data_IF_151338045031
#
_entry.id   IF_151338045031
#
_cell.length_a   1.000
_cell.length_b   1.000
_cell.length_c   1.000
_cell.angle_alpha   90.00
_cell.angle_beta   90.00
_cell.angle_gamma   90.00
#
_symmetry.space_group_name_H-M   'P 1'
#
loop_
_entity.id
_entity.type
_entity.pdbx_description
1 polymer ?
#
# COMPACT_ATOMS: atom_id res chain seq x y z
N UNK A 1 -4.53 2.36 -9.34
CA UNK A 1 -4.04 3.81 -8.86
C UNK A 1 -4.61 4.02 -7.46
N UNK A 2 -3.50 4.11 -6.20
CA UNK A 2 -3.96 4.73 -5.06
C UNK A 2 -4.75 6.08 -5.86
N UNK A 3 -5.67 6.53 -5.01
CA UNK A 3 -6.60 7.80 -5.05
C UNK A 3 -5.65 9.13 -5.20
N UNK A 4 -5.06 9.69 -5.99
CA UNK A 4 -5.16 11.14 -6.31
C UNK A 4 -3.79 12.00 -5.15
N UNK A 5 -3.05 11.12 -5.12
CA UNK A 5 -1.97 12.10 -4.66
C UNK A 5 -0.18 11.27 -4.79
N UNK A 6 -0.89 10.17 -4.27
CA UNK A 6 0.45 8.92 -4.46
C UNK A 6 0.66 8.16 -5.20
N UNK A 7 1.74 7.68 -5.87
CA UNK A 7 1.82 6.55 -6.44
C UNK A 7 3.34 5.76 -6.58
N UNK A 8 3.14 4.37 -6.77
CA UNK A 8 4.58 4.28 -6.71
C UNK A 8 4.74 3.31 -8.02
N UNK A 9 6.00 2.65 -8.51
CA UNK A 9 6.90 2.26 -9.40
C UNK A 9 7.64 1.11 -8.95
N UNK A 10 7.54 -0.12 -9.55
CA UNK A 10 8.36 -0.78 -9.79
C UNK A 10 8.76 -1.47 -10.80
N UNK A 11 9.96 -1.47 -10.82
CA UNK A 11 10.86 -2.07 -11.97
C UNK A 11 11.70 -3.20 -11.72
N UNK A 12 12.15 -3.76 -12.82
CA UNK A 12 13.16 -4.94 -12.76
C UNK A 12 12.76 -6.36 -12.27
N UNK A 13 11.11 -6.00 -12.37
CA UNK A 13 11.18 -7.72 -11.88
C UNK A 13 11.34 -8.89 -12.61
N UNK A 14 11.25 -9.98 -12.25
CA UNK A 14 11.58 -10.68 -12.66
C UNK A 14 9.99 -11.64 -13.15
N UNK A 15 9.23 -11.43 -12.45
CA UNK A 15 7.45 -11.80 -12.63
C UNK A 15 6.45 -11.00 -11.76
N UNK A 16 5.72 -10.62 -12.00
CA UNK A 16 4.53 -10.50 -11.22
C UNK A 16 3.84 -11.49 -10.60
N UNK A 17 3.05 -11.02 -9.52
CA UNK A 17 2.47 -11.94 -8.75
C UNK A 17 0.91 -12.70 -9.29
N UNK A 18 0.58 -13.57 -9.61
CA UNK A 18 -0.07 -13.98 -10.20
C UNK A 18 -1.75 -14.02 -9.47
N UNK A 19 -1.74 -13.26 -8.67
CA UNK A 19 -2.98 -12.91 -7.68
C UNK A 19 -3.40 -11.40 -8.62
N UNK A 20 -2.59 -10.62 -9.22
CA UNK A 20 -2.97 -9.35 -9.31
C UNK A 20 -3.14 -9.38 -11.02
N UNK A 21 -3.80 -8.49 -11.46
CA UNK A 21 -4.00 -7.73 -13.03
C UNK A 21 -4.23 -6.44 -13.25
N UNK A 22 -3.95 -5.59 -14.23
CA UNK A 22 -4.58 -4.24 -14.24
C UNK A 22 -5.80 -4.10 -13.53
N UNK A 23 -5.76 -3.06 -12.81
CA UNK A 23 -7.17 -2.25 -12.36
C UNK A 23 -7.29 -3.27 -10.57
N UNK A 24 -6.60 -4.60 -10.29
CA UNK A 24 -6.71 -4.99 -8.98
C UNK A 24 -6.43 -3.72 -7.62
N UNK A 25 -7.28 -3.94 -6.41
CA UNK A 25 -6.57 -3.03 -5.78
C UNK A 25 -5.67 -4.44 -4.97
N UNK A 26 -4.69 -3.22 -4.40
CA UNK A 26 -3.55 -4.18 -3.59
C UNK A 26 -3.71 -3.46 -2.09
N UNK A 27 -3.32 -4.26 -1.05
CA UNK A 27 -3.51 -3.58 0.37
C UNK A 27 -1.98 -3.79 0.69
N UNK A 28 -1.23 -2.77 1.97
CA UNK A 28 -0.28 -2.45 2.16
C UNK A 28 0.34 -4.05 2.64
N UNK A 29 1.33 -4.49 2.26
CA UNK A 29 1.84 -5.31 2.39
C UNK A 29 2.14 -7.03 1.37
N UNK A 30 0.86 -6.41 0.90
CA UNK A 30 0.72 -7.62 0.18
C UNK A 30 1.81 -7.71 -1.49
N UNK A 31 2.28 -9.08 -1.64
CA UNK A 31 3.48 -9.17 -2.51
C UNK A 31 3.13 -9.70 -4.03
N UNK A 32 3.12 -8.43 -4.69
CA UNK A 32 2.39 -7.69 -5.96
C UNK A 32 3.51 -8.22 -6.97
N UNK A 33 4.55 -8.54 -7.02
CA UNK A 33 5.92 -8.98 -7.75
C UNK A 33 6.79 -9.81 -6.92
N UNK A 34 8.16 -10.35 -8.11
CA UNK A 34 9.22 -10.83 -7.53
C UNK A 34 10.56 -10.15 -7.98
N UNK A 35 12.26 -9.88 -7.55
CA UNK A 35 12.63 -9.17 -7.97
C UNK A 35 13.09 -10.26 -9.14
N UNK A 36 14.41 -9.12 -10.15
CA UNK A 36 14.90 -10.11 -11.22
C UNK A 36 16.05 -9.17 -11.85
N UNK A 37 16.02 -8.77 -13.13
CA UNK A 37 17.09 -7.94 -13.87
C UNK A 37 16.50 -7.98 -15.35
N UNK A 38 15.19 -7.92 -15.52
CA UNK A 38 14.55 -7.52 -16.39
C UNK A 38 14.87 -5.63 -16.97
N UNK A 39 14.75 -5.55 -18.53
CA UNK A 39 15.29 -4.18 -18.68
C UNK A 39 16.48 -3.68 -18.90
N UNK A 40 16.88 -2.12 -18.73
CA UNK A 40 18.60 -2.05 -18.63
C UNK A 40 18.51 -2.46 -16.69
N UNK A 41 19.51 -3.25 -16.04
CA UNK A 41 19.94 -3.29 -15.55
C UNK A 41 21.36 -4.23 -14.84
N UNK A 42 21.86 -3.46 -14.33
CA UNK A 42 23.35 -4.08 -13.98
C UNK A 42 23.58 -5.35 -13.03
N UNK A 43 22.14 -6.07 -12.10
CA UNK A 43 22.24 -7.36 -11.42
C UNK A 43 21.27 -7.00 -10.81
N UNK A 44 20.23 -8.35 -10.04
CA UNK A 44 19.09 -9.03 -9.34
C UNK A 44 18.82 -7.75 -8.76
N UNK A 45 17.95 -6.58 -8.53
CA UNK A 45 17.36 -5.29 -7.64
C UNK A 45 16.23 -5.11 -8.19
N UNK A 46 15.90 -4.24 -7.46
CA UNK A 46 14.19 -3.35 -7.38
C UNK A 46 14.83 -2.27 -7.72
N UNK A 47 14.04 -1.61 -8.45
CA UNK A 47 13.66 0.18 -8.96
C UNK A 47 12.70 0.42 -8.55
N UNK A 48 12.76 1.14 -7.26
CA UNK A 48 11.46 1.66 -6.59
C UNK A 48 11.57 3.06 -6.68
N UNK A 49 9.88 3.83 -7.15
CA UNK A 49 9.80 5.22 -7.11
C UNK A 49 8.78 5.71 -6.20
N UNK A 50 9.10 6.49 -5.45
CA UNK A 50 7.72 6.94 -4.67
C UNK A 50 7.35 8.47 -5.93
N UNK A 51 6.22 8.66 -6.07
CA UNK A 51 5.53 10.08 -6.62
C UNK A 51 4.28 10.72 -5.55
N UNK A 52 4.87 12.02 -5.73
CA UNK A 52 3.45 12.97 -5.25
C UNK A 52 3.22 13.57 -6.24
N UNK A 53 1.72 13.52 -6.97
CA UNK A 53 1.43 14.36 -7.63
C UNK A 53 2.09 14.30 -9.03
N UNK A 54 2.16 13.14 -9.16
CA UNK A 54 2.98 12.58 -10.75
C UNK A 54 5.12 12.37 -10.56
N UNK A 55 5.42 13.94 -9.64
CA UNK A 55 6.62 14.47 -9.33
C UNK A 55 7.53 13.43 -8.21
N UNK A 56 8.65 13.10 -8.98
CA UNK A 56 9.42 11.76 -7.97
C UNK A 56 9.96 12.55 -6.62
N UNK A 57 10.20 11.61 -5.73
CA UNK A 57 10.74 12.11 -4.47
C UNK A 57 11.59 10.90 -3.44
N UNK A 58 12.47 11.29 -2.91
CA UNK A 58 13.30 10.33 -2.26
C UNK A 58 12.40 9.62 -1.21
N UNK A 59 11.91 8.36 -1.23
CA UNK A 59 10.95 7.37 -0.57
C UNK A 59 11.30 7.42 0.84
N UNK A 60 12.73 7.45 1.50
CA UNK A 60 13.23 7.50 2.60
C UNK A 60 12.81 8.70 3.41
N UNK A 61 12.60 9.89 2.91
CA UNK A 61 12.25 11.47 3.39
C UNK A 61 10.87 11.89 3.19
N UNK A 62 10.04 11.08 2.33
CA UNK A 62 8.45 10.86 2.78
C UNK A 62 7.67 11.11 4.01
N UNK A 63 7.33 11.79 4.53
CA UNK A 63 6.40 11.75 6.10
C UNK A 63 5.25 10.95 5.28
N UNK A 64 4.96 10.12 5.34
CA UNK A 64 3.97 9.44 4.91
C UNK A 64 2.28 9.49 6.28
N UNK A 65 1.40 9.78 5.62
CA UNK A 65 -0.11 10.10 6.92
C UNK A 65 0.36 8.74 7.20
N UNK A 66 1.10 8.37 8.48
CA UNK A 66 0.40 6.95 9.57
C UNK A 66 -0.50 7.99 10.25
N UNK A 67 -1.58 7.00 10.24
CA UNK A 67 -2.49 7.23 10.85
C UNK A 67 -1.73 6.39 12.47
N UNK A 68 -2.11 7.95 13.53
CA UNK A 68 -1.74 7.32 15.01
C UNK A 68 -2.96 6.03 15.61
N UNK A 69 -2.31 4.99 16.32
CA UNK A 69 -3.12 4.07 16.58
C UNK A 69 -3.56 4.40 17.95
N UNK A 70 -5.23 4.29 18.16
CA UNK A 70 -6.17 4.69 18.93
C UNK A 70 -5.56 4.79 20.16
N UNK A 71 -5.15 5.68 21.02
CA UNK A 71 -4.79 5.79 22.22
C UNK A 71 -5.83 4.42 23.10
N UNK A 72 -4.55 3.74 24.29
CA UNK A 72 -4.77 2.10 24.90
C UNK A 72 -6.36 2.80 25.76
N UNK A 73 -6.62 4.11 25.98
CA UNK A 73 -7.32 4.38 27.22
C UNK A 73 -9.17 4.20 26.21
N UNK A 74 -8.71 5.03 25.04
CA UNK A 74 -10.05 5.03 24.09
C UNK A 74 -10.11 3.39 23.14
N UNK A 75 -9.58 2.59 23.67
CA UNK A 75 -9.16 1.75 22.64
C UNK A 75 -10.91 0.90 23.02
N UNK A 76 -11.41 0.54 24.37
CA UNK A 76 -12.68 -0.13 24.50
C UNK A 76 -13.39 0.35 24.37
N UNK A 77 -13.64 1.77 24.19
CA UNK A 77 -15.05 2.22 23.70
C UNK A 77 -14.68 2.01 22.94
N UNK A 78 -13.98 2.42 21.53
CA UNK A 78 -13.88 2.40 20.22
C UNK A 78 -14.40 0.85 19.52
N UNK A 79 -13.60 -0.27 20.37
CA UNK A 79 -14.37 -1.65 19.76
C UNK A 79 -15.88 -1.78 20.43
N UNK A 80 -16.18 -1.44 21.73
CA UNK A 80 -17.97 -1.49 21.46
C UNK A 80 -18.78 -0.37 20.71
N UNK A 81 -18.62 1.16 20.52
CA UNK A 81 -19.08 1.12 19.37
C UNK A 81 -18.70 1.08 17.86
N UNK A 82 -17.28 0.63 17.67
CA UNK A 82 -17.40 -0.49 16.48
C UNK A 82 -18.24 -1.57 16.23
N UNK A 83 -18.28 -2.71 17.44
CA UNK A 83 -19.31 -3.94 17.34
C UNK A 83 -20.50 -3.47 16.96
N UNK A 84 -21.51 -2.48 17.48
CA UNK A 84 -22.45 -2.05 17.52
C UNK A 84 -23.00 -1.43 15.95
N UNK A 85 -21.99 -0.74 15.46
CA UNK A 85 -22.20 -0.15 14.52
C UNK A 85 -22.38 -1.47 13.04
N UNK A 86 -21.26 -2.08 13.60
CA UNK A 86 -20.96 -3.58 12.81
C UNK A 86 -22.09 -4.75 12.45
N UNK A 87 -22.90 -4.68 13.83
CA UNK A 87 -24.06 -5.31 14.18
C UNK A 87 -25.47 -4.29 13.02
N UNK A 88 -25.46 -3.66 12.97
CA UNK A 88 -26.33 -2.50 12.37
C UNK A 88 -26.56 -3.21 11.40
N UNK A 89 -25.25 -2.66 10.47
CA UNK A 89 -24.65 -2.77 8.76
C UNK A 89 -24.92 -4.86 9.07
N UNK A 90 -24.81 -5.30 9.39
CA UNK A 90 -25.11 -6.48 8.87
C UNK A 90 -26.73 -7.06 9.05
N UNK A 91 -27.71 -6.60 10.43
CA UNK A 91 -28.93 -6.47 9.71
C UNK A 91 -30.28 -6.17 8.86
N UNK A 92 -29.23 -5.57 8.11
CA UNK A 92 -29.99 -5.52 6.61
C UNK A 92 -29.62 -6.48 5.41
#
# INVERSE_FOLDING_TARGET
KSGYKYSTLYAHMSRFSPQFHLGSHVKLGEVIGYVGQTGLATGPHVHYEFRINGVHYDPMKVKLPHAAPIPKSQRQDFKRYAHQMMALLNTK
#
